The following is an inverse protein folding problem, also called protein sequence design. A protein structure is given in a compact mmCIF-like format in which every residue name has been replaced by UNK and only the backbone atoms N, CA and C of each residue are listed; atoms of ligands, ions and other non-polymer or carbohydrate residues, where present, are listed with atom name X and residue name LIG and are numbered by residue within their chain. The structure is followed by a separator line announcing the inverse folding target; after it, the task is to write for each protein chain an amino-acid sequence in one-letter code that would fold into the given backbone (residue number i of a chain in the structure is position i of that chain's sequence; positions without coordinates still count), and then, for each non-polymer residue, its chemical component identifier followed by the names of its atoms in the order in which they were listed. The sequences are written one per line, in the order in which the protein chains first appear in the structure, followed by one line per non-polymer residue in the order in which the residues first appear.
data_IF_024022970586
#
_entry.id   IF_024022970586
#
_cell.length_a   1.000
_cell.length_b   1.000
_cell.length_c   1.000
_cell.angle_alpha   90.00
_cell.angle_beta   90.00
_cell.angle_gamma   90.00
#
_symmetry.space_group_name_H-M   'P 1'
#
loop_
_entity.id
_entity.type
_entity.pdbx_description
1 polymer ?
#
# COMPACT_ATOMS: atom_id res chain seq x y z
N UNK A 1 4.47 10.72 -0.05
CA UNK A 1 4.73 9.56 0.43
C UNK A 1 3.99 8.87 1.57
N UNK A 2 4.00 10.02 2.68
CA UNK A 2 3.08 9.70 3.71
C UNK A 2 1.39 9.16 3.05
N UNK A 3 1.28 9.63 2.08
CA UNK A 3 -0.34 9.33 2.11
C UNK A 3 -0.36 8.12 1.34
N UNK A 4 1.20 7.33 0.85
CA UNK A 4 0.98 6.29 -0.31
C UNK A 4 1.15 5.32 1.50
N UNK A 5 1.55 5.29 1.98
CA UNK A 5 1.79 4.83 3.50
C UNK A 5 0.18 4.46 3.87
N UNK A 6 -0.35 5.98 4.22
CA UNK A 6 -1.77 5.52 4.66
C UNK A 6 -2.96 4.58 3.75
N UNK A 7 -2.92 5.29 2.64
CA UNK A 7 -3.61 4.48 1.70
C UNK A 7 -3.94 2.78 1.72
N UNK A 8 -2.59 2.23 2.56
CA UNK A 8 -2.24 0.88 2.17
C UNK A 8 -3.16 0.23 3.80
N UNK A 9 -3.40 0.96 4.76
CA UNK A 9 -3.70 1.02 6.04
C UNK A 9 -5.66 -0.20 5.57
N UNK A 10 -5.79 0.63 4.67
CA UNK A 10 -7.57 0.17 4.64
C UNK A 10 -7.45 -1.60 4.51
N UNK A 11 -6.47 -1.56 3.26
CA UNK A 11 -6.72 -2.39 1.90
C UNK A 11 -6.13 -3.82 3.05
N UNK A 12 -5.06 -3.58 3.86
CA UNK A 12 -4.46 -4.61 4.98
C UNK A 12 -5.47 -4.85 5.63
N UNK A 13 -5.92 -4.22 6.42
CA UNK A 13 -6.74 -4.18 7.08
C UNK A 13 -7.74 -4.99 6.74
N UNK A 14 -8.97 -4.75 5.54
CA UNK A 14 -9.31 -5.66 4.81
C UNK A 14 -9.06 -7.24 4.62
N UNK A 15 -8.01 -7.22 4.51
CA UNK A 15 -7.20 -8.40 4.30
C UNK A 15 -7.22 -8.91 5.87
N UNK A 16 -6.78 -8.30 6.81
CA UNK A 16 -6.37 -9.19 7.72
C UNK A 16 -7.94 -9.49 8.70
N UNK A 17 -9.00 -8.94 8.43
CA UNK A 17 -9.84 -9.03 8.83
C UNK A 17 -10.52 -10.19 8.04
N UNK A 18 -10.51 -10.22 7.06
CA UNK A 18 -11.26 -11.71 5.62
C UNK A 18 -10.36 -12.64 6.32
N UNK A 19 -8.76 -12.68 6.41
CA UNK A 19 -8.21 -14.05 7.14
C UNK A 19 -8.18 -14.40 8.30
N UNK A 20 -8.57 -13.19 9.31
CA UNK A 20 -8.87 -13.51 10.69
C UNK A 20 -6.85 -13.54 11.36
N UNK A 21 -5.96 -12.48 10.72
CA UNK A 21 -5.10 -12.56 10.97
C UNK A 21 -5.07 -11.61 12.69
N UNK A 22 -3.51 -12.21 12.96
CA UNK A 22 -3.32 -11.46 14.39
C UNK A 22 -2.95 -9.87 14.10
N UNK A 23 -2.87 -9.02 14.45
CA UNK A 23 -2.61 -7.22 14.25
C UNK A 23 -1.25 -7.25 14.57
N UNK A 24 -0.75 -6.40 14.89
CA UNK A 24 0.70 -5.79 14.92
C UNK A 24 0.58 -5.57 16.97
N UNK A 25 -0.77 -5.47 17.42
CA UNK A 25 -0.89 -4.78 18.74
C UNK A 25 -1.19 -6.84 19.07
N UNK A 26 -1.08 -7.75 18.78
CA UNK A 26 -1.28 -9.14 18.93
C UNK A 26 -2.81 -9.57 19.00
N UNK A 27 -3.55 -8.81 18.94
CA UNK A 27 -4.71 -9.13 18.71
C UNK A 27 -5.14 -9.43 17.79
N UNK A 28 -6.66 -9.60 17.74
CA UNK A 28 -7.96 -9.36 16.19
C UNK A 28 -7.82 -8.25 15.80
N UNK A 29 -8.40 -8.09 14.74
CA UNK A 29 -8.77 -6.93 13.85
C UNK A 29 -10.04 -6.87 14.63
N UNK A 30 -10.51 -5.26 15.45
CA UNK A 30 -11.92 -4.80 15.68
C UNK A 30 -12.61 -4.28 14.87
N UNK A 31 -14.24 -4.05 15.20
CA UNK A 31 -14.49 -3.00 14.35
C UNK A 31 -14.25 -1.29 14.08
N UNK A 32 -13.57 -1.02 15.44
CA UNK A 32 -13.34 0.35 15.80
C UNK A 32 -11.77 0.40 14.78
N UNK A 33 -10.65 -0.90 14.99
CA UNK A 33 -10.08 -0.56 13.77
C UNK A 33 -10.37 -0.41 12.45
N UNK A 34 -11.03 -1.12 12.42
CA UNK A 34 -11.69 -1.44 11.00
C UNK A 34 -12.60 -0.21 10.45
N UNK A 35 -12.94 0.62 11.40
CA UNK A 35 -13.28 2.38 11.40
C UNK A 35 -12.43 3.39 11.28
N UNK A 36 -11.43 2.97 12.06
CA UNK A 36 -10.31 4.06 11.72
C UNK A 36 -9.89 3.95 10.41
N UNK A 37 -9.64 2.67 9.91
CA UNK A 37 -8.73 2.39 8.79
C UNK A 37 -9.54 2.91 8.03
N UNK A 38 -10.50 2.46 7.28
CA UNK A 38 -11.73 3.26 6.19
C UNK A 38 -11.94 4.75 6.13
N UNK A 39 -11.82 5.52 7.45
CA UNK A 39 -12.02 6.67 7.69
C UNK A 39 -10.59 7.31 7.05
N UNK A 40 -9.41 6.62 8.16
CA UNK A 40 -8.36 7.20 6.80
C UNK A 40 -8.36 6.80 5.48
N UNK A 41 -8.87 5.83 5.02
CA UNK A 41 -9.00 5.60 3.31
C UNK A 41 -10.21 6.98 3.01
N UNK A 42 -11.14 7.17 3.45
CA UNK A 42 -12.41 7.85 3.10
C UNK A 42 -11.94 9.42 3.34
N UNK A 43 -10.56 9.81 3.67
CA UNK A 43 -10.31 11.15 4.00
C UNK A 43 -8.81 11.29 3.02
N UNK A 44 -8.21 10.42 2.85
CA UNK A 44 -7.53 10.05 1.69
C UNK A 44 -7.93 10.59 0.22
N UNK A 45 -9.02 9.74 0.11
CA UNK A 45 -9.49 10.11 -1.44
C UNK A 45 -10.03 11.35 -1.82
N UNK A 46 -10.97 12.25 -0.25
CA UNK A 46 -11.86 13.39 -0.58
C UNK A 46 -10.66 14.97 -0.62
N UNK A 47 -9.76 14.37 0.11
CA UNK A 47 -8.96 15.53 0.45
C UNK A 47 -7.12 15.20 0.09
N UNK A 48 -6.92 14.33 -0.57
CA UNK A 48 -5.59 14.13 -1.05
C UNK A 48 -5.38 15.42 -1.86
N UNK A 49 -5.94 15.03 -2.91
CA UNK A 49 -5.73 15.61 -4.13
C UNK A 49 -5.70 17.31 -3.85
N UNK A 50 -6.33 17.59 -3.32
CA UNK A 50 -6.74 19.24 -2.47
C UNK A 50 -5.53 19.24 -1.53
N UNK A 51 -5.24 18.67 -0.56
CA UNK A 51 -4.06 18.86 0.50
C UNK A 51 -2.86 19.01 -0.52
N UNK A 52 -2.58 18.22 -1.50
CA UNK A 52 -1.48 17.86 -2.47
C UNK A 52 -1.37 19.51 -3.00
N UNK A 53 -2.12 20.27 -3.60
CA UNK A 53 -2.40 21.46 -4.63
C UNK A 53 -2.25 22.65 -3.73
N UNK A 54 -2.93 22.31 -2.77
CA UNK A 54 -2.32 23.39 -1.36
C UNK A 54 -1.24 23.32 -0.62
N UNK A 55 -0.42 21.99 -0.51
CA UNK A 55 0.90 22.42 -0.19
C UNK A 55 1.57 22.55 -1.93
N UNK A 56 1.60 22.74 -2.67
CA UNK A 56 2.72 23.02 -3.95
C UNK A 56 2.27 24.24 -3.90
N UNK A 57 1.04 25.26 -3.61
CA UNK A 57 0.99 26.93 -3.43
C UNK A 57 1.44 27.35 -2.13
N UNK A 58 1.87 26.53 -1.24
CA UNK A 58 3.08 26.45 0.26
C UNK A 58 2.12 27.23 1.10
N UNK A 59 1.10 26.42 0.88
CA UNK A 59 -0.62 27.06 2.26
C UNK A 59 -0.72 25.74 2.65
N UNK A 60 -1.32 25.84 4.21
CA UNK A 60 -1.68 25.01 4.73
C UNK A 60 -3.26 25.06 5.33
N UNK A 61 -4.42 24.78 4.30
CA UNK A 61 -5.57 24.64 4.48
C UNK A 61 -6.66 23.31 5.39
N UNK A 62 -7.14 23.32 5.44
CA UNK A 62 -8.46 21.88 5.99
C UNK A 62 -8.14 21.00 5.60
N UNK A 63 -7.85 20.83 4.01
CA UNK A 63 -7.72 19.60 3.69
C UNK A 63 -6.21 18.83 4.15
N UNK A 64 -5.25 19.82 4.30
CA UNK A 64 -3.99 19.45 4.78
C UNK A 64 -3.88 19.18 6.11
N UNK A 65 -4.78 19.44 6.87
CA UNK A 65 -4.56 19.18 8.15
C UNK A 65 -5.21 17.98 8.04
N UNK A 66 -6.95 17.54 8.03
CA UNK A 66 -7.40 16.21 8.00
C UNK A 66 -5.92 15.28 6.98
N UNK A 67 -5.29 15.47 6.15
CA UNK A 67 -4.57 14.51 5.63
C UNK A 67 -3.27 14.12 6.64
N UNK A 68 -2.94 15.19 7.54
CA UNK A 68 -2.13 14.66 8.75
C UNK A 68 -2.49 14.12 9.28
N UNK A 69 -3.53 14.67 10.35
CA UNK A 69 -4.52 13.65 10.62
C UNK A 69 -4.81 11.94 10.42
N UNK A 70 -5.44 11.94 9.06
CA UNK A 70 -5.16 10.48 8.29
C UNK A 70 -3.26 9.74 8.49
N UNK A 71 -2.61 10.38 7.95
CA UNK A 71 -1.30 9.86 7.66
C UNK A 71 -0.96 9.54 8.84
N UNK A 72 -1.13 10.48 10.45
CA UNK A 72 -0.62 10.18 11.66
C UNK A 72 -1.00 9.56 12.71
N UNK A 73 -2.41 9.91 12.71
CA UNK A 73 -3.24 9.24 13.59
C UNK A 73 -3.69 8.21 13.06
N UNK A 74 -4.99 7.97 12.12
CA UNK A 74 -5.65 7.09 11.54
C UNK A 74 -4.83 5.88 10.67
N UNK A 75 -3.48 6.60 10.15
CA UNK A 75 -2.64 5.66 9.72
C UNK A 75 -2.37 4.45 10.71
N UNK A 76 -1.61 4.98 12.10
CA UNK A 76 -0.96 5.10 12.96
C UNK A 76 -1.82 3.94 13.89
N UNK A 77 -2.83 3.73 14.17
CA UNK A 77 -3.81 3.24 15.03
C UNK A 77 -4.43 2.68 14.16
N UNK A 78 -4.53 2.40 12.51
CA UNK A 78 -4.92 1.60 12.19
C UNK A 78 -4.47 0.51 11.84
N UNK A 79 -2.82 0.50 11.27
CA UNK A 79 -2.69 -0.70 10.88
C UNK A 79 -1.99 -1.32 12.25
N UNK A 80 -1.55 -0.46 13.29
CA UNK A 80 -1.10 -1.14 14.23
C UNK A 80 -2.77 -2.21 14.84
N UNK A 81 -3.68 -1.58 14.74
CA UNK A 81 -5.00 -2.21 15.25
C UNK A 81 -5.36 -3.22 14.76
N UNK A 82 -5.26 -3.59 13.38
CA UNK A 82 -6.11 -3.98 12.33
C UNK A 82 -5.05 -5.03 11.40
N UNK A 83 -3.81 -4.55 11.70
CA UNK A 83 -2.87 -5.31 11.21
C UNK A 83 -2.46 -5.11 9.90
N UNK A 84 -1.53 -5.66 9.54
CA UNK A 84 -0.53 -5.09 8.02
C UNK A 84 -0.34 -6.63 7.07
N UNK A 85 -0.30 -6.89 5.93
CA UNK A 85 -1.17 -7.76 4.69
C UNK A 85 0.45 -8.03 3.69
N UNK A 86 -0.38 -7.54 2.34
CA UNK A 86 0.16 -7.35 1.22
C UNK A 86 1.29 -6.30 0.74
N UNK A 87 0.59 -5.38 0.79
CA UNK A 87 1.23 -3.94 0.33
C UNK A 87 2.69 -3.62 1.47
N UNK A 88 2.91 -4.11 2.71
CA UNK A 88 4.09 -3.84 3.30
C UNK A 88 4.80 -5.26 3.38
N UNK A 89 4.43 -5.94 2.99
CA UNK A 89 4.90 -7.39 2.48
C UNK A 89 6.33 -6.88 1.51
N UNK A 90 5.55 -6.31 0.32
CA UNK A 90 5.79 -6.56 -1.14
C UNK A 90 6.64 -4.95 -1.35
N UNK A 91 6.50 -4.39 -0.43
CA UNK A 91 7.12 -3.00 0.28
C UNK A 91 8.59 -3.59 0.51
N UNK A 92 8.93 -4.24 1.81
CA UNK A 92 10.02 -5.47 1.87
C UNK A 92 11.00 -6.09 1.06
N UNK A 93 10.03 -6.66 0.14
CA UNK A 93 10.34 -7.20 -1.04
C UNK A 93 11.16 -6.32 -1.84
N UNK A 94 10.76 -5.10 -2.15
CA UNK A 94 11.46 -4.44 -3.21
C UNK A 94 13.00 -3.57 -2.42
N UNK A 95 12.73 -3.73 -0.93
CA UNK A 95 14.17 -3.12 -0.19
C UNK A 95 15.55 -3.74 -0.94
N UNK A 96 15.92 -4.96 -1.21
CA UNK A 96 16.44 -5.51 -2.14
C UNK A 96 17.13 -5.35 -3.09
N UNK A 97 15.97 -4.03 -3.88
CA UNK A 97 16.89 -3.29 -5.09
C UNK A 97 17.24 -2.31 -4.86
N UNK A 98 18.96 -2.37 -4.88
CA UNK A 98 19.68 -0.88 -4.86
C UNK A 98 18.64 0.34 -5.64
N UNK A 99 18.02 -0.12 -6.64
CA UNK A 99 17.44 0.57 -7.67
C UNK A 99 16.20 1.59 -7.29
N UNK A 100 15.77 1.11 -5.78
CA UNK A 100 14.58 1.78 -4.92
C UNK A 100 15.32 2.10 -3.88
N UNK A 101 16.10 2.40 -3.28
CA UNK A 101 16.94 2.84 -2.32
C UNK A 101 16.61 4.29 -1.99
N UNK A 102 16.76 4.91 -3.05
CA UNK A 102 16.61 6.28 -3.47
C UNK A 102 14.74 6.50 -3.10
N UNK A 103 13.76 6.06 -3.32
CA UNK A 103 11.65 6.25 -3.15
C UNK A 103 12.09 5.96 -1.63
N UNK A 104 11.27 6.45 -1.00
CA UNK A 104 10.63 6.72 0.10
C UNK A 104 9.94 5.77 0.78
N UNK A 105 9.58 5.33 1.95
CA UNK A 105 8.58 4.39 2.42
C UNK A 105 7.42 3.80 1.89
N UNK A 106 6.51 4.81 1.92
CA UNK A 106 5.40 5.57 1.33
C UNK A 106 5.43 5.01 -0.21
N UNK A 107 6.35 5.43 -0.80
CA UNK A 107 5.98 5.52 -2.64
C UNK A 107 6.16 4.05 -2.74
N UNK A 108 7.06 3.37 -1.87
CA UNK A 108 7.04 1.52 -2.30
C UNK A 108 5.42 0.65 -1.81
N UNK A 109 5.15 1.24 -0.81
CA UNK A 109 4.10 0.57 -0.32
C UNK A 109 2.64 0.97 -0.94
N UNK A 110 3.10 2.26 -2.09
CA UNK A 110 1.78 2.51 -2.89
C UNK A 110 1.88 1.59 -3.72
N UNK A 111 2.93 1.30 -4.73
CA UNK A 111 2.51 0.26 -5.83
C UNK A 111 2.57 -1.16 -4.69
N UNK A 112 3.41 -1.30 -3.77
CA UNK A 112 3.11 -2.61 -3.04
C UNK A 112 1.22 -2.90 -2.88
N UNK A 113 0.72 -1.75 -2.96
CA UNK A 113 -1.00 -1.95 -2.51
C UNK A 113 -1.57 -2.32 -3.77
N UNK A 114 -1.40 -1.50 -4.63
CA UNK A 114 -1.57 -1.71 -6.13
C UNK A 114 -1.40 -3.40 -6.32
N UNK A 115 -0.41 -4.02 -6.03
CA UNK A 115 0.30 -5.30 -6.39
C UNK A 115 -0.87 -5.98 -5.37
N UNK A 116 -0.79 -5.82 -4.14
CA UNK A 116 -1.88 -7.15 -2.72
C UNK A 116 -3.42 -6.90 -4.11
N UNK A 117 -4.20 -5.61 -4.43
CA UNK A 117 -5.36 -5.37 -5.12
C UNK A 117 -5.53 -6.37 -6.47
N UNK A 118 -4.30 -6.43 -7.37
CA UNK A 118 -4.08 -6.96 -8.09
C UNK A 118 -4.11 -9.05 -7.70
N UNK A 119 -3.33 -8.91 -6.30
CA UNK A 119 -3.54 -10.39 -5.68
C UNK A 119 -4.74 -11.04 -5.36
N UNK A 120 -5.34 -9.56 -4.81
CA UNK A 120 -7.00 -10.30 -4.15
C UNK A 120 -7.80 -10.42 -5.95
N UNK A 121 -7.52 -10.06 -7.09
CA UNK A 121 -8.45 -9.88 -7.86
C UNK A 121 -9.69 -8.83 -7.61
N UNK A 122 -9.57 -7.93 -7.22
CA UNK A 122 -10.20 -6.74 -7.06
C UNK A 122 -11.05 -6.57 -8.34
N UNK A 123 -12.56 -6.02 -7.99
CA UNK A 123 -12.89 -5.37 -9.35
C UNK A 123 -12.19 -4.42 -10.18
N UNK A 124 -12.55 -4.66 -12.04
CA UNK A 124 -11.24 -3.30 -11.96
C UNK A 124 -11.33 -2.09 -11.71
N UNK A 125 -12.36 -1.41 -11.57
CA UNK A 125 -13.19 -0.25 -11.33
C UNK A 125 -12.32 0.21 -9.99
N UNK A 126 -12.08 -0.90 -9.28
CA UNK A 126 -11.75 -0.68 -7.97
C UNK A 126 -10.01 -0.28 -7.90
N UNK A 127 -9.69 -0.83 -8.83
CA UNK A 127 -8.09 -0.90 -9.27
C UNK A 127 -7.87 -0.18 -9.89
N UNK A 128 -8.86 0.59 -10.85
CA UNK A 128 -8.27 2.11 -11.61
C UNK A 128 -8.70 3.60 -11.15
N UNK A 129 -9.49 3.41 -10.08
CA UNK A 129 -9.78 4.31 -8.88
C UNK A 129 -8.56 4.59 -8.50
N UNK A 130 -8.18 3.61 -7.76
CA UNK A 130 -6.79 3.78 -6.95
C UNK A 130 -5.60 4.32 -8.07
N UNK A 131 -5.01 3.89 -8.43
CA UNK A 131 -4.00 4.18 -9.82
C UNK A 131 -4.69 5.32 -10.01
N UNK A 132 -5.54 6.05 -10.82
CA UNK A 132 -5.46 7.29 -10.61
C UNK A 132 -5.73 7.86 -9.91
N UNK A 133 -6.08 7.99 -8.49
CA UNK A 133 -6.06 8.77 -7.30
C UNK A 133 -4.38 8.71 -6.95
N UNK A 134 -3.84 7.59 -7.09
CA UNK A 134 -1.84 7.19 -6.81
C UNK A 134 -1.56 8.60 -7.85
N UNK A 135 -1.96 8.81 -9.19
CA UNK A 135 -1.04 9.64 -10.37
C UNK A 135 -1.70 11.14 -9.86
N UNK A 136 -2.29 11.44 -9.22
CA UNK A 136 -3.12 12.72 -8.97
C UNK A 136 -2.31 13.13 -7.78
N UNK A 137 -2.13 12.36 -6.94
CA UNK A 137 -1.48 12.86 -6.00
C UNK A 137 0.02 12.47 -6.10
N UNK A 138 0.52 11.85 -6.85
CA UNK A 138 2.31 11.55 -7.64
C UNK A 138 2.77 10.70 -7.05
N UNK A 139 2.03 9.72 -6.36
CA UNK A 139 2.93 8.46 -5.94
C UNK A 139 2.90 7.44 -7.12
N UNK A 140 3.64 6.37 -6.94
CA UNK A 140 4.42 5.79 -8.35
C UNK A 140 3.59 4.15 -8.60
N UNK A 141 3.00 4.05 -9.72
CA UNK A 141 2.08 3.27 -10.19
C UNK A 141 2.64 2.47 -11.20
N UNK A 142 3.88 2.63 -11.57
CA UNK A 142 4.95 2.00 -12.36
C UNK A 142 5.91 1.23 -11.59
N UNK A 143 6.46 0.12 -12.28
CA UNK A 143 8.18 -0.19 -11.97
C UNK A 143 8.90 0.97 -12.52
N UNK A 144 8.98 1.52 -13.27
CA UNK A 144 9.90 2.50 -14.41
C UNK A 144 9.96 3.92 -12.83
N UNK A 145 8.42 4.42 -12.60
CA UNK A 145 8.27 5.52 -11.56
C UNK A 145 9.06 4.92 -9.86
N UNK A 146 9.31 3.65 -9.40
CA UNK A 146 9.93 2.99 -8.61
C UNK A 146 11.20 3.16 -8.95
N UNK A 147 11.86 3.31 -10.25
CA UNK A 147 13.46 3.54 -10.83
C UNK A 147 13.81 1.49 -10.68
N UNK A 148 13.13 0.85 -10.86
CA UNK A 148 13.05 -0.37 -11.03
C UNK A 148 12.85 -0.97 -12.39
N UNK A 149 12.72 0.41 -13.25
CA UNK A 149 12.06 -0.56 -14.95
C UNK A 149 13.12 -1.14 -15.61
N UNK A 150 14.35 -1.14 -14.85
CA UNK A 150 15.41 -1.94 -15.94
C UNK A 150 15.48 -3.62 -15.19
N UNK A 151 15.30 -3.17 -13.82
CA UNK A 151 14.87 -4.71 -13.38
C UNK A 151 14.91 -5.92 -13.91
N UNK A 152 15.89 -7.47 -14.00
CA UNK A 152 15.35 -8.39 -14.87
C UNK A 152 14.34 -9.16 -13.95
N UNK A 153 13.68 -10.56 -15.11
CA UNK A 153 12.66 -10.98 -14.11
C UNK A 153 13.28 -11.31 -12.69
N UNK A 154 14.48 -11.94 -13.24
CA UNK A 154 14.99 -12.47 -11.79
C UNK A 154 14.92 -11.83 -10.39
N UNK A 155 15.45 -10.68 -10.48
CA UNK A 155 15.87 -9.47 -9.79
C UNK A 155 14.18 -9.08 -9.22
N UNK A 156 12.97 -9.24 -9.72
CA UNK A 156 11.94 -9.28 -9.63
C UNK A 156 11.42 -10.42 -8.94
N UNK A 157 12.05 -11.68 -9.26
CA UNK A 157 11.29 -12.90 -8.35
C UNK A 157 12.27 -13.27 -7.07
N UNK A 158 13.32 -12.30 -6.75
CA UNK A 158 14.30 -12.43 -5.60
C UNK A 158 13.21 -11.09 -4.60
N UNK A 159 12.43 -10.32 -5.15
CA UNK A 159 11.73 -9.04 -4.48
C UNK A 159 10.26 -10.12 -4.24
N UNK A 160 9.90 -10.64 -4.74
CA UNK A 160 8.75 -11.55 -4.63
C UNK A 160 8.72 -12.66 -3.62
N UNK A 161 10.29 -13.33 -3.72
CA UNK A 161 10.82 -14.39 -2.58
C UNK A 161 10.28 -13.45 -0.87
N UNK A 162 11.58 -12.31 -0.81
CA UNK A 162 11.33 -11.68 0.04
C UNK A 162 10.16 -11.36 1.06
N UNK A 163 9.44 -11.04 0.01
CA UNK A 163 8.25 -10.70 0.16
C UNK A 163 7.35 -12.01 0.54
N UNK A 164 7.30 -13.11 0.51
CA UNK A 164 7.17 -14.29 0.45
C UNK A 164 7.61 -14.99 2.18
N UNK A 165 8.88 -14.03 3.01
CA UNK A 165 9.51 -14.71 3.97
C UNK A 165 8.50 -14.62 5.13
N UNK A 166 8.81 -15.94 5.62
CA UNK A 166 7.64 -16.35 6.71
C UNK A 166 7.47 -15.82 8.04
N UNK A 167 8.81 -14.38 8.10
CA UNK A 167 8.17 -13.95 8.91
C UNK A 167 8.04 -12.20 8.35
N UNK A 168 7.35 -11.97 7.32
CA UNK A 168 6.56 -11.30 6.72
C UNK A 168 4.97 -11.19 7.36
N UNK A 169 4.37 -9.74 6.31
CA UNK A 169 2.89 -9.80 6.59
C UNK A 169 2.63 -10.22 5.39
N UNK A 170 2.89 -10.90 4.37
CA UNK A 170 1.99 -11.47 3.19
C UNK A 170 0.86 -12.69 3.80
N UNK A 171 1.76 -13.25 4.39
CA UNK A 171 0.31 -14.83 5.43
C UNK A 171 -0.60 -14.12 5.78
N UNK A 172 -0.47 -12.96 5.71
CA UNK A 172 -1.94 -12.43 6.70
C UNK A 172 -3.26 -12.29 5.29
N UNK A 173 -2.70 -12.50 4.07
CA UNK A 173 -3.85 -12.51 2.82
C UNK A 173 -4.66 -13.55 3.21
N UNK A 174 -6.23 -13.42 2.68
CA UNK A 174 -6.99 -14.06 3.22
C UNK A 174 -6.85 -15.60 1.63
N UNK A 175 -6.08 -15.90 1.20
CA UNK A 175 -5.71 -16.84 0.64
C UNK A 175 -4.08 -17.10 0.71
N UNK A 176 -3.80 -18.16 -0.24
CA UNK A 176 -2.33 -18.67 -0.21
C UNK A 176 -1.65 -18.23 -1.20
N UNK A 177 -0.47 -17.26 -0.89
CA UNK A 177 0.06 -16.35 -1.62
C UNK A 177 1.40 -17.15 -2.12
N UNK A 178 2.16 -17.03 -3.32
CA UNK A 178 3.53 -18.22 -3.46
C UNK A 178 4.46 -16.87 -4.27
N UNK A 179 5.52 -16.85 -4.11
CA UNK A 179 6.62 -16.22 -4.68
C UNK A 179 6.57 -16.04 -6.42
N UNK A 180 5.85 -16.74 -7.30
CA UNK A 180 5.24 -16.78 -8.21
C UNK A 180 3.86 -15.83 -8.41
N UNK A 181 3.05 -16.11 -7.73
CA UNK A 181 1.96 -15.17 -7.47
C UNK A 181 2.07 -14.00 -7.45
N UNK A 182 3.06 -13.94 -6.36
CA UNK A 182 3.58 -12.63 -5.95
C UNK A 182 3.98 -11.46 -7.25
N UNK A 183 5.08 -12.65 -8.05
CA UNK A 183 5.59 -12.18 -9.27
C UNK A 183 4.65 -11.54 -10.32
N UNK A 184 4.06 -12.61 -10.26
CA UNK A 184 2.96 -12.14 -11.34
C UNK A 184 2.05 -10.99 -11.25
N UNK A 185 1.39 -10.67 -10.09
CA UNK A 185 1.18 -9.47 -9.91
C UNK A 185 1.71 -8.42 -9.88
N UNK A 186 2.79 -8.31 -9.43
CA UNK A 186 4.18 -7.12 -9.59
C UNK A 186 4.02 -6.79 -11.05
N UNK A 187 4.01 -8.02 -12.13
CA UNK A 187 4.51 -7.56 -14.24
C UNK A 187 2.63 -6.95 -13.82
N UNK A 188 1.67 -7.41 -13.58
CA UNK A 188 0.32 -7.47 -14.02
C UNK A 188 0.22 -5.62 -12.97
N UNK A 189 0.62 -5.56 -11.85
CA UNK A 189 0.51 -4.10 -11.67
C UNK A 189 0.80 -3.12 -12.44
N UNK A 190 2.51 -3.36 -12.74
CA UNK A 190 3.25 -2.54 -13.27
C UNK A 190 2.79 -2.14 -14.90
N UNK A 191 1.90 -3.42 -15.55
CA UNK A 191 0.67 -3.10 -17.00
C UNK A 191 -0.15 -2.33 -16.81
N UNK A 192 -0.91 -2.27 -15.69
CA UNK A 192 -1.76 -1.48 -15.31
C UNK A 192 -1.93 0.24 -15.47
N UNK A 193 -0.66 0.34 -14.43
CA UNK A 193 -0.42 1.60 -14.33
C UNK A 193 0.59 2.33 -15.38
#
# INVERSE_FOLDING_TARGET
AGMGDALATYFEARACQRSGATSCAGGKTTEAAMALAKLCFDTLMEEGVKAKIALEAGVCTPAVEKVIEANTLLSGIGFESAGLAGAHAIHNGFTVLEECHHMYHGEKVAFGTLTQLVLENVPLDELEDIILWCIEVGLPVTLAELGAGNVTDDQLMEVAKTACAETDTLHNMPFEVTPETVFAAIKAADAYG
#
